data_IF_066910787278
#
_entry.id   IF_066910787278
#
_cell.length_a   1.000
_cell.length_b   1.000
_cell.length_c   1.000
_cell.angle_alpha   90.00
_cell.angle_beta   90.00
_cell.angle_gamma   90.00
#
_symmetry.space_group_name_H-M   'P 1'
#
loop_
_entity.id
_entity.type
_entity.pdbx_description
1 polymer ?
#
# COMPACT_ATOMS: atom_id res chain seq x y z
N UNK A 1 16.01 3.30 33.09
CA UNK A 1 15.68 3.31 31.47
C UNK A 1 15.08 4.67 31.13
N UNK A 2 15.95 5.23 30.46
CA UNK A 2 15.28 6.72 29.52
C UNK A 2 13.85 6.70 28.99
N UNK A 3 12.98 7.57 29.09
CA UNK A 3 11.79 7.56 27.66
C UNK A 3 12.65 7.27 26.43
N UNK A 4 13.48 8.61 26.09
CA UNK A 4 14.22 7.99 24.84
C UNK A 4 14.41 6.82 24.26
N UNK A 5 15.17 5.97 25.22
CA UNK A 5 15.47 4.79 25.28
C UNK A 5 14.25 3.78 25.24
N UNK A 6 13.27 4.13 25.62
CA UNK A 6 11.97 3.17 25.41
C UNK A 6 11.20 3.14 23.76
N UNK A 7 11.87 4.51 23.43
CA UNK A 7 11.48 4.94 22.08
C UNK A 7 12.03 4.43 20.94
N UNK A 8 13.46 4.29 21.42
CA UNK A 8 14.78 3.78 19.94
C UNK A 8 14.38 2.24 20.57
N UNK A 9 14.03 1.40 21.45
CA UNK A 9 14.20 -0.11 21.68
C UNK A 9 12.70 -0.67 20.70
N UNK A 10 11.52 0.27 21.04
CA UNK A 10 10.35 0.08 20.09
C UNK A 10 10.55 -0.02 19.20
N UNK A 11 11.14 1.14 18.29
CA UNK A 11 10.95 1.18 16.57
C UNK A 11 12.18 0.11 16.06
N UNK A 12 13.09 -0.12 16.95
CA UNK A 12 14.38 -1.28 16.60
C UNK A 12 13.38 -2.72 16.48
N UNK A 13 12.23 -2.71 17.64
CA UNK A 13 11.34 -3.91 17.37
C UNK A 13 10.29 -4.00 15.99
N UNK A 14 9.68 -2.49 15.78
CA UNK A 14 9.20 -2.77 14.60
C UNK A 14 9.57 -2.67 13.59
N UNK A 15 11.04 -2.25 13.48
CA UNK A 15 11.81 -2.87 12.35
C UNK A 15 11.99 -4.48 12.52
N UNK A 16 11.93 -5.28 13.08
CA UNK A 16 12.23 -6.24 13.10
C UNK A 16 11.09 -7.17 12.99
N UNK A 17 10.29 -6.57 13.57
CA UNK A 17 8.58 -6.93 13.63
C UNK A 17 8.40 -6.97 11.64
N UNK A 18 8.52 -5.93 11.33
CA UNK A 18 8.25 -5.61 9.27
C UNK A 18 9.49 -6.19 8.77
N UNK A 19 10.59 -6.56 9.01
CA UNK A 19 11.43 -7.64 8.63
C UNK A 19 10.47 -8.72 8.53
N UNK A 20 10.32 -9.57 9.43
CA UNK A 20 10.10 -11.28 9.80
C UNK A 20 8.66 -11.29 8.75
N UNK A 21 7.73 -10.30 9.41
CA UNK A 21 6.22 -10.05 7.94
C UNK A 21 7.11 -10.40 6.80
N UNK A 22 8.11 -9.43 6.30
CA UNK A 22 8.74 -9.82 4.61
C UNK A 22 8.93 -10.83 4.61
N UNK A 23 9.89 -11.77 5.48
CA UNK A 23 9.92 -12.99 5.07
C UNK A 23 8.79 -13.98 5.45
N UNK A 24 7.86 -13.56 6.18
CA UNK A 24 6.47 -14.90 5.93
C UNK A 24 5.80 -14.12 4.84
N UNK A 25 5.79 -13.32 4.49
CA UNK A 25 4.84 -13.29 3.27
C UNK A 25 5.88 -13.61 1.72
N UNK A 26 7.16 -13.36 1.86
CA UNK A 26 7.74 -14.38 0.82
C UNK A 26 7.53 -16.12 1.39
N UNK A 27 7.64 -16.64 1.80
CA UNK A 27 7.82 -17.95 2.32
C UNK A 27 5.64 -18.09 2.71
N UNK A 28 4.76 -17.33 2.28
CA UNK A 28 3.18 -17.79 2.70
C UNK A 28 2.74 -17.93 3.83
N UNK A 29 3.69 -17.82 5.04
CA UNK A 29 3.23 -18.35 5.75
C UNK A 29 2.23 -17.53 6.63
N UNK A 30 1.25 -18.31 6.70
CA UNK A 30 0.03 -17.52 7.78
C UNK A 30 0.29 -17.31 9.14
N UNK A 31 0.91 -17.66 9.79
CA UNK A 31 0.89 -17.67 11.04
C UNK A 31 1.99 -16.97 11.56
N UNK A 32 2.95 -16.70 10.78
CA UNK A 32 3.85 -15.39 10.49
C UNK A 32 3.73 -14.15 10.25
N UNK A 33 2.75 -14.20 9.21
CA UNK A 33 1.37 -13.15 8.99
C UNK A 33 1.09 -12.25 9.98
N UNK A 34 -0.37 -13.16 10.61
CA UNK A 34 -0.91 -12.86 11.69
C UNK A 34 -0.25 -12.39 12.84
N UNK A 35 0.70 -13.15 13.33
CA UNK A 35 1.66 -12.69 14.60
C UNK A 35 2.08 -11.29 14.28
N UNK A 36 2.83 -11.25 13.01
CA UNK A 36 3.42 -10.04 12.77
C UNK A 36 2.62 -8.81 13.26
N UNK A 37 1.21 -9.26 12.31
CA UNK A 37 0.04 -8.37 12.46
C UNK A 37 -0.34 -7.71 14.36
N UNK A 38 -0.26 -8.55 15.29
CA UNK A 38 -0.45 -8.34 16.02
C UNK A 38 0.40 -7.91 17.14
N UNK A 39 1.97 -8.29 16.47
CA UNK A 39 3.31 -7.46 17.44
C UNK A 39 3.45 -5.90 16.83
N UNK A 40 2.74 -5.85 15.55
CA UNK A 40 2.77 -4.23 14.81
C UNK A 40 1.66 -3.29 15.88
N UNK A 41 0.37 -3.91 16.16
CA UNK A 41 -0.93 -3.19 16.45
C UNK A 41 0.03 -2.96 17.88
N UNK A 42 0.63 -3.98 19.19
CA UNK A 42 0.87 -3.65 20.52
C UNK A 42 2.01 -2.59 20.29
N UNK A 43 3.15 -2.87 19.30
CA UNK A 43 4.09 -1.81 19.31
C UNK A 43 3.64 -0.18 19.05
N UNK A 44 2.62 -0.48 18.03
CA UNK A 44 1.92 1.10 17.65
C UNK A 44 1.40 1.37 19.25
N UNK A 45 0.78 0.78 19.97
CA UNK A 45 0.26 1.45 21.25
C UNK A 45 1.64 1.49 22.32
N UNK A 46 2.83 1.31 22.12
CA UNK A 46 3.53 1.64 22.89
C UNK A 46 4.79 2.77 22.09
N UNK A 47 4.08 3.02 21.41
CA UNK A 47 4.85 4.34 20.63
C UNK A 47 4.04 4.72 20.54
N UNK A 48 2.86 5.10 20.40
CA UNK A 48 2.25 6.20 20.91
C UNK A 48 2.49 6.70 22.16
N UNK A 49 2.54 5.56 23.52
CA UNK A 49 2.89 6.20 24.50
C UNK A 49 4.06 6.98 25.06
N UNK A 50 4.98 6.29 24.12
CA UNK A 50 6.17 7.18 24.04
C UNK A 50 6.28 8.52 23.35
N UNK A 51 5.80 8.61 22.04
CA UNK A 51 6.11 9.37 21.45
C UNK A 51 5.08 11.21 22.10
N UNK A 52 5.21 11.46 23.24
CA UNK A 52 4.07 12.06 23.74
C UNK A 52 5.02 13.67 23.63
N UNK A 53 5.99 13.59 24.04
CA UNK A 53 6.85 14.95 23.63
C UNK A 53 8.13 14.90 22.10
N UNK A 54 7.58 15.76 21.45
CA UNK A 54 8.39 16.38 20.33
C UNK A 54 9.87 16.41 20.43
N UNK A 55 9.99 16.57 21.74
CA UNK A 55 11.89 16.68 21.95
C UNK A 55 12.61 15.41 22.15
N UNK A 56 11.40 14.05 22.51
CA UNK A 56 12.17 12.91 21.94
C UNK A 56 12.49 12.14 21.06
N UNK A 57 11.83 12.62 19.90
CA UNK A 57 12.34 12.24 18.86
C UNK A 57 13.36 12.72 18.40
N UNK A 58 14.77 12.11 18.51
CA UNK A 58 15.91 12.60 17.99
C UNK A 58 16.19 12.11 16.26
N UNK A 59 17.23 12.55 15.31
CA UNK A 59 17.32 12.43 14.27
C UNK A 59 17.52 10.94 13.86
N UNK A 60 17.96 9.79 15.33
CA UNK A 60 18.24 8.37 14.78
C UNK A 60 16.74 8.02 14.80
N UNK A 61 16.09 8.46 15.82
CA UNK A 61 14.72 7.86 16.00
C UNK A 61 14.07 8.27 14.75
N UNK A 62 13.93 9.37 13.93
CA UNK A 62 13.92 10.02 12.42
C UNK A 62 13.92 8.92 11.59
N UNK A 63 15.02 8.68 11.39
CA UNK A 63 15.54 7.45 10.27
C UNK A 63 15.22 5.99 10.20
N UNK A 64 15.29 5.65 11.71
CA UNK A 64 14.06 4.52 12.04
C UNK A 64 12.88 4.70 11.08
N UNK A 65 12.20 5.57 11.80
CA UNK A 65 10.79 5.93 11.27
C UNK A 65 10.58 5.45 9.91
N UNK A 66 11.45 6.14 9.16
CA UNK A 66 11.66 6.22 7.57
C UNK A 66 11.62 4.94 7.25
N UNK A 67 12.58 3.98 7.55
CA UNK A 67 13.02 2.84 7.33
C UNK A 67 11.81 2.29 7.76
N UNK A 68 11.36 2.03 8.84
CA UNK A 68 10.12 1.48 8.75
C UNK A 68 9.06 1.79 8.02
N UNK A 69 8.71 2.99 7.88
CA UNK A 69 7.83 3.28 6.70
C UNK A 69 7.80 2.73 5.33
N UNK A 70 9.19 2.43 4.94
CA UNK A 70 9.39 2.35 3.95
C UNK A 70 9.31 0.23 3.90
N UNK A 71 10.08 0.07 4.88
CA UNK A 71 9.47 -1.62 4.87
C UNK A 71 8.49 -1.63 4.43
N UNK A 72 7.36 -1.12 5.57
CA UNK A 72 5.46 -1.26 5.70
C UNK A 72 5.15 -0.94 4.35
N UNK A 73 5.39 -0.22 3.60
CA UNK A 73 5.05 -0.25 2.08
C UNK A 73 5.63 -1.38 1.26
N UNK A 74 6.87 -1.74 1.50
CA UNK A 74 7.12 -2.77 0.56
C UNK A 74 6.22 -3.96 1.36
N UNK A 75 6.16 -4.52 2.49
CA UNK A 75 5.49 -5.44 2.88
C UNK A 75 3.81 -5.60 2.31
N UNK A 76 3.03 -4.52 2.18
CA UNK A 76 1.61 -4.40 1.34
C UNK A 76 1.98 -4.12 0.03
N UNK A 77 2.65 -3.90 -0.91
CA UNK A 77 3.07 -4.35 -2.46
C UNK A 77 3.18 -5.70 -2.99
N UNK A 78 4.11 -6.25 -2.07
CA UNK A 78 3.75 -7.45 -1.84
C UNK A 78 2.65 -8.63 -1.77
N UNK A 79 2.00 -8.20 -0.79
CA UNK A 79 0.68 -9.11 -0.36
C UNK A 79 -0.07 -8.30 -1.30
N UNK A 80 -0.53 -7.33 -1.98
CA UNK A 80 -1.39 -6.73 -2.46
C UNK A 80 -0.78 -7.54 -4.36
N UNK A 81 -0.14 -7.41 -4.62
CA UNK A 81 0.98 -8.54 -5.48
C UNK A 81 0.56 -10.24 -5.53
N UNK A 82 0.43 -10.41 -4.36
CA UNK A 82 -0.28 -12.31 -4.19
C UNK A 82 -1.67 -12.14 -4.22
N UNK A 83 -2.45 -10.72 -4.03
CA UNK A 83 -3.97 -11.01 -3.74
C UNK A 83 -4.39 -11.13 -5.33
N UNK A 84 -3.89 -9.76 -6.16
CA UNK A 84 -4.01 -9.48 -7.33
C UNK A 84 -3.71 -11.40 -8.01
N UNK A 85 -2.67 -11.47 -8.02
CA UNK A 85 -2.31 -12.77 -8.74
C UNK A 85 -3.12 -13.49 -8.52
N UNK A 86 -3.93 -14.05 -7.11
CA UNK A 86 -5.35 -15.40 -6.89
C UNK A 86 -6.45 -14.91 -7.57
N UNK A 87 -6.28 -13.25 -7.66
CA UNK A 87 -7.35 -13.22 -8.03
C UNK A 87 -7.55 -13.07 -9.74
N UNK A 88 -6.65 -13.02 -10.30
CA UNK A 88 -6.72 -13.34 -11.65
C UNK A 88 -6.53 -14.51 -12.34
N UNK A 89 -6.01 -15.44 -11.40
CA UNK A 89 -6.41 -16.84 -11.92
C UNK A 89 -7.97 -17.38 -11.65
N UNK A 90 -8.36 -17.16 -10.39
CA UNK A 90 -9.83 -17.23 -10.53
C UNK A 90 -10.64 -16.60 -11.42
N UNK A 91 -10.23 -15.33 -11.38
CA UNK A 91 -11.05 -14.95 -12.65
C UNK A 91 -11.23 -15.58 -14.02
N UNK A 92 -10.00 -16.50 -14.50
CA UNK A 92 -9.44 -17.06 -15.88
C UNK A 92 -10.33 -18.48 -15.35
N UNK A 93 -10.24 -18.83 -14.09
CA UNK A 93 -11.38 -20.28 -14.28
C UNK A 93 -12.73 -20.18 -14.49
N UNK A 94 -13.21 -18.77 -13.69
CA UNK A 94 -14.46 -18.67 -13.92
C UNK A 94 -14.94 -18.58 -15.04
N UNK A 95 -13.72 -17.86 -16.10
CA UNK A 95 -14.34 -17.26 -17.32
C UNK A 95 -15.13 -16.07 -17.54
N UNK A 96 -14.55 -15.03 -16.54
CA UNK A 96 -14.49 -13.86 -16.47
C UNK A 96 -13.34 -12.86 -16.24
N UNK A 97 -12.96 -13.01 -17.21
CA UNK A 97 -11.62 -12.46 -17.71
C UNK A 97 -11.96 -10.74 -17.57
N UNK A 98 -11.81 -9.95 -16.75
CA UNK A 98 -11.60 -8.58 -16.28
C UNK A 98 -10.87 -8.07 -18.14
N UNK A 99 -11.77 -7.42 -19.12
CA UNK A 99 -11.47 -7.45 -20.29
C UNK A 99 -10.72 -6.23 -19.72
N UNK A 100 -9.34 -5.94 -20.63
CA UNK A 100 -8.28 -5.26 -20.40
C UNK A 100 -8.75 -3.48 -20.29
N UNK A 101 -9.41 -3.17 -19.45
CA UNK A 101 -9.39 -1.55 -19.09
C UNK A 101 -8.20 -1.24 -19.29
N UNK A 102 -7.33 -1.10 -20.31
CA UNK A 102 -6.72 0.27 -20.91
C UNK A 102 -7.18 1.41 -20.52
N UNK A 103 -7.09 2.12 -19.42
CA UNK A 103 -7.28 3.72 -19.45
C UNK A 103 -7.20 4.01 -20.54
N UNK A 104 -8.08 4.95 -21.38
CA UNK A 104 -8.07 5.25 -22.92
C UNK A 104 -7.19 6.23 -22.88
N UNK A 105 -6.28 5.80 -23.76
CA UNK A 105 -5.45 6.63 -24.25
C UNK A 105 -6.66 7.55 -25.39
N UNK A 106 -7.27 8.36 -24.68
CA UNK A 106 -8.68 8.92 -25.42
C UNK A 106 -8.63 10.43 -25.82
N UNK A 107 -7.52 10.82 -25.88
CA UNK A 107 -7.26 12.23 -26.87
C UNK A 107 -7.09 12.18 -28.21
N UNK A 108 -7.99 11.40 -28.93
CA UNK A 108 -9.05 11.37 -29.89
C UNK A 108 -9.76 12.92 -30.48
N UNK A 109 -9.09 13.83 -30.79
CA UNK A 109 -9.55 15.03 -31.82
C UNK A 109 -11.24 15.12 -31.73
N UNK A 110 -11.64 16.30 -31.00
CA UNK A 110 -13.18 17.20 -31.51
C UNK A 110 -12.64 18.14 -32.46
N UNK A 111 -12.84 17.23 -33.82
CA UNK A 111 -12.91 17.69 -35.14
C UNK A 111 -13.91 17.09 -35.59
N UNK A 112 -15.41 17.47 -35.81
CA UNK A 112 -16.51 17.28 -36.72
C UNK A 112 -17.49 18.49 -36.83
N UNK A 113 -17.20 19.02 -38.12
CA UNK A 113 -18.22 20.09 -38.45
C UNK A 113 -19.61 19.96 -38.96
N UNK A 114 -20.26 21.01 -38.95
CA UNK A 114 -22.01 20.49 -39.11
C UNK A 114 -21.90 20.03 -40.69
N UNK A 115 -22.40 18.73 -40.92
CA UNK A 115 -23.08 18.77 -42.12
C UNK A 115 -24.48 19.29 -41.93
N UNK A 116 -24.86 19.80 -43.51
CA UNK A 116 -26.67 20.40 -43.99
C UNK A 116 -27.56 19.59 -43.40
N UNK A 117 -28.73 20.32 -43.34
CA UNK A 117 -30.06 20.31 -43.62
C UNK A 117 -30.50 21.22 -44.27
N UNK A 118 -31.34 20.22 -45.49
CA UNK A 118 -31.76 20.91 -46.62
C UNK A 118 -33.40 21.02 -46.24
N UNK A 119 -33.44 22.10 -46.57
CA UNK A 119 -35.72 22.03 -47.36
C UNK A 119 -34.85 24.15 -47.25
N UNK A 120 -35.45 23.94 -48.47
CA UNK A 120 -36.85 23.78 -49.95
C UNK A 120 -38.16 24.50 -49.74
N UNK A 121 -37.98 25.83 -50.33
CA UNK A 121 -39.51 26.29 -51.06
C UNK A 121 -39.53 27.59 -50.97
N UNK A 122 -39.58 28.21 -52.03
CA UNK A 122 -40.49 29.57 -52.56
C UNK A 122 -41.19 30.57 -51.89
N UNK A 123 -41.25 31.79 -52.20
CA UNK A 123 -41.61 32.45 -53.36
C UNK A 123 -41.07 33.85 -53.00
#
# INVERSE_FOLDING_TARGET
MTRADSLRDALRQMLAVLEGERQALAGLDLDGIVGAAGDKERLCGTLDTASLDPGEIDEECRGMLESARRLNEVNRQVRNIIAANVSSRLDALTGSPHLYRTAGSGRAALRAGPIGGRAGGRA
#
